data_IF_659839598286
#
_entry.id   IF_659839598286
#
_cell.length_a   1.000
_cell.length_b   1.000
_cell.length_c   1.000
_cell.angle_alpha   90.00
_cell.angle_beta   90.00
_cell.angle_gamma   90.00
#
_symmetry.space_group_name_H-M   'P 1'
#
loop_
_entity.id
_entity.type
_entity.pdbx_description
1 polymer ?
#
# COMPACT_ATOMS: atom_id res chain seq x y z
N UNK A 1 5.08 -12.56 12.46
CA UNK A 1 3.76 -11.35 12.24
C UNK A 1 3.15 -11.98 13.31
N UNK A 2 2.82 -13.03 14.14
CA UNK A 2 1.74 -13.34 14.89
C UNK A 2 2.01 -12.98 16.09
N UNK A 3 3.33 -12.48 16.34
CA UNK A 3 3.33 -11.55 17.91
C UNK A 3 3.26 -10.06 17.30
N UNK A 4 3.04 -9.39 16.64
CA UNK A 4 2.81 -8.40 16.24
C UNK A 4 1.21 -8.24 16.01
N UNK A 5 0.61 -8.99 15.48
CA UNK A 5 -0.93 -9.27 15.46
C UNK A 5 -1.64 -9.29 16.45
N UNK A 6 -0.45 -10.30 17.82
CA UNK A 6 -1.19 -10.37 19.23
C UNK A 6 -1.07 -9.01 19.62
N UNK A 7 0.00 -8.16 19.43
CA UNK A 7 0.57 -6.93 20.08
C UNK A 7 -0.54 -5.77 19.79
N UNK A 8 -1.37 -5.97 18.71
CA UNK A 8 -2.50 -5.03 18.07
C UNK A 8 -3.60 -6.00 18.92
N UNK A 9 -3.99 -6.90 18.93
CA UNK A 9 -5.13 -7.46 19.14
C UNK A 9 -5.00 -6.94 20.64
N UNK A 10 -4.27 -6.86 21.85
CA UNK A 10 -3.96 -6.30 22.91
C UNK A 10 -4.01 -5.06 23.18
N UNK A 11 -3.72 -3.80 22.35
CA UNK A 11 -3.58 -2.44 22.46
C UNK A 11 -4.74 -1.83 21.77
N UNK A 12 -5.45 -2.65 21.34
CA UNK A 12 -6.99 -2.28 20.16
C UNK A 12 -8.04 -2.56 21.44
N UNK A 13 -8.15 -3.30 22.57
CA UNK A 13 -8.60 -4.10 23.24
C UNK A 13 -9.09 -2.85 24.31
N UNK A 14 -8.16 -2.40 24.47
CA UNK A 14 -7.92 -1.75 25.74
C UNK A 14 -8.59 0.02 25.43
N UNK A 15 -9.14 0.64 24.22
CA UNK A 15 -9.54 1.79 24.41
C UNK A 15 -11.23 1.79 23.82
N UNK A 16 -11.29 0.86 24.25
CA UNK A 16 -12.98 0.92 23.80
C UNK A 16 -13.51 1.10 25.04
N UNK A 17 -13.55 2.32 26.19
CA UNK A 17 -14.01 2.94 27.21
C UNK A 17 -15.38 3.18 27.23
N UNK A 18 -16.49 2.77 28.06
CA UNK A 18 -17.40 2.41 28.23
C UNK A 18 -18.45 3.94 28.54
N UNK A 19 -19.52 4.47 27.87
CA UNK A 19 -19.88 5.75 27.78
C UNK A 19 -21.31 4.93 27.77
N UNK A 20 -22.07 5.13 29.63
CA UNK A 20 -23.53 4.75 29.37
C UNK A 20 -24.41 5.89 29.07
N UNK A 21 -25.22 5.86 28.33
CA UNK A 21 -26.51 6.76 27.53
C UNK A 21 -27.78 6.59 28.22
N UNK A 22 -27.95 7.35 29.28
CA UNK A 22 -29.25 7.03 29.57
C UNK A 22 -30.02 8.26 28.88
N UNK A 23 -31.13 7.90 28.17
CA UNK A 23 -32.08 8.47 28.03
C UNK A 23 -33.52 8.06 27.34
N UNK A 24 -34.41 7.39 27.88
CA UNK A 24 -36.17 8.10 27.37
C UNK A 24 -36.96 7.59 28.51
N UNK A 25 -37.50 8.53 28.72
CA UNK A 25 -38.63 8.70 29.84
C UNK A 25 -39.98 9.25 28.71
N UNK A 26 -41.10 9.09 29.00
CA UNK A 26 -42.10 10.03 28.10
C UNK A 26 -42.53 9.81 26.97
N UNK A 27 -43.37 8.75 26.24
CA UNK A 27 -44.55 9.52 26.79
C UNK A 27 -45.17 10.28 25.48
N UNK A 28 -46.26 10.41 24.84
CA UNK A 28 -47.38 10.78 24.36
C UNK A 28 -48.97 10.35 23.64
N UNK A 29 -49.31 10.90 24.33
CA UNK A 29 -51.05 9.95 24.52
C UNK A 29 -51.44 11.27 23.31
N UNK A 30 -52.58 10.90 23.09
CA UNK A 30 -53.62 11.61 21.94
C UNK A 30 -54.22 11.27 20.59
N UNK A 31 -54.64 11.06 19.64
CA UNK A 31 -56.59 11.64 19.97
C UNK A 31 -57.37 10.82 18.82
N UNK A 32 -58.37 10.09 19.31
CA UNK A 32 -59.61 10.72 18.86
C UNK A 32 -60.57 9.58 18.89
N UNK A 33 -61.99 8.99 19.11
CA UNK A 33 -62.79 10.25 19.11
C UNK A 33 -64.08 9.30 19.75
N UNK A 34 -65.08 9.91 20.41
CA UNK A 34 -66.27 10.08 21.49
C UNK A 34 -67.56 9.33 20.66
N UNK A 35 -68.19 8.24 21.58
CA UNK A 35 -69.04 7.69 21.46
C UNK A 35 -70.26 6.48 20.51
N UNK A 36 -71.23 6.38 21.23
CA UNK A 36 -71.93 5.68 22.21
C UNK A 36 -72.05 4.09 21.99
N UNK A 37 -71.83 3.85 23.14
CA UNK A 37 -72.54 2.35 23.90
C UNK A 37 -73.69 1.81 23.16
N UNK A 38 -73.48 0.21 22.90
CA UNK A 38 -74.14 -0.80 22.33
C UNK A 38 -73.18 -1.81 23.17
N UNK A 39 -74.26 -2.18 24.39
CA UNK A 39 -74.24 -3.68 24.87
C UNK A 39 -74.05 -4.46 23.83
N UNK A 40 -72.83 -5.00 23.55
CA UNK A 40 -72.87 -6.11 23.17
C UNK A 40 -72.08 -7.28 23.90
N UNK A 41 -72.85 -8.36 24.47
CA UNK A 41 -72.51 -9.87 24.94
C UNK A 41 -71.10 -9.84 24.49
N UNK A 42 -70.28 -10.00 26.43
CA UNK A 42 -69.29 -11.31 25.73
C UNK A 42 -69.57 -12.68 25.72
N UNK A 43 -69.55 -12.95 24.17
CA UNK A 43 -69.38 -14.36 24.05
C UNK A 43 -68.31 -15.24 23.05
N UNK A 44 -67.61 -15.88 23.90
CA UNK A 44 -67.49 -17.18 23.11
C UNK A 44 -66.35 -16.90 22.49
N UNK A 45 -65.29 -16.24 23.10
CA UNK A 45 -64.11 -17.44 22.60
C UNK A 45 -63.01 -17.12 23.89
N UNK A 46 -62.86 -16.66 25.15
CA UNK A 46 -61.90 -16.59 26.10
C UNK A 46 -61.99 -17.87 26.74
N UNK A 47 -61.15 -18.93 26.59
CA UNK A 47 -60.94 -20.19 27.04
C UNK A 47 -61.01 -19.45 28.59
N UNK A 48 -62.11 -20.50 29.70
CA UNK A 48 -62.54 -20.27 31.03
C UNK A 48 -61.26 -20.32 31.63
N UNK A 49 -60.73 -18.92 32.14
CA UNK A 49 -59.66 -18.33 33.07
C UNK A 49 -59.80 -19.64 34.80
N UNK A 50 -60.01 -20.98 34.91
CA UNK A 50 -59.90 -21.84 35.91
C UNK A 50 -59.37 -21.12 36.83
N UNK A 51 -60.09 -19.95 38.08
CA UNK A 51 -59.48 -20.02 39.15
C UNK A 51 -59.19 -21.20 39.71
N UNK A 52 -58.17 -22.32 39.92
CA UNK A 52 -58.30 -23.09 40.94
C UNK A 52 -58.38 -22.75 42.28
N UNK A 53 -58.91 -22.93 42.95
CA UNK A 53 -59.29 -23.00 44.57
C UNK A 53 -57.79 -22.75 45.28
N UNK A 54 -57.27 -21.58 45.80
CA UNK A 54 -56.20 -21.57 46.74
C UNK A 54 -56.70 -22.25 48.29
N UNK A 55 -56.19 -23.36 48.29
CA UNK A 55 -56.86 -23.92 49.87
C UNK A 55 -55.80 -23.84 51.30
N UNK A 56 -54.55 -23.21 50.96
CA UNK A 56 -53.62 -22.88 51.67
C UNK A 56 -52.94 -21.86 51.59
N UNK A 57 -52.02 -20.77 52.33
CA UNK A 57 -51.29 -19.55 52.28
C UNK A 57 -50.13 -20.75 51.14
N UNK A 58 -49.72 -21.81 51.64
CA UNK A 58 -48.21 -22.61 51.47
C UNK A 58 -48.70 -22.55 49.99
N UNK A 59 -49.82 -22.81 49.20
CA UNK A 59 -50.60 -23.11 47.89
C UNK A 59 -49.99 -21.89 47.04
N UNK A 60 -50.93 -20.40 47.84
CA UNK A 60 -50.27 -19.14 47.10
C UNK A 60 -49.31 -19.05 46.82
N UNK A 61 -48.02 -19.13 47.98
CA UNK A 61 -47.02 -19.11 48.31
C UNK A 61 -45.73 -19.97 47.38
N UNK A 62 -46.59 -21.04 46.99
CA UNK A 62 -46.04 -22.12 46.20
C UNK A 62 -46.01 -21.66 44.51
N UNK A 63 -47.06 -21.05 44.24
CA UNK A 63 -47.13 -20.81 43.02
C UNK A 63 -46.79 -19.14 42.83
N UNK A 64 -46.51 -18.21 43.88
CA UNK A 64 -45.88 -17.42 43.80
C UNK A 64 -44.57 -17.27 43.29
N UNK A 65 -43.80 -18.32 43.64
CA UNK A 65 -42.41 -18.96 43.82
C UNK A 65 -42.18 -19.88 42.42
N UNK A 66 -43.26 -20.28 41.84
CA UNK A 66 -43.27 -20.83 40.26
C UNK A 66 -43.53 -19.92 39.49
N UNK A 67 -44.05 -18.93 39.35
CA UNK A 67 -44.17 -17.68 38.41
C UNK A 67 -42.74 -16.47 38.79
N UNK A 68 -42.27 -16.87 39.98
CA UNK A 68 -41.43 -15.89 40.11
C UNK A 68 -40.03 -16.67 39.46
N UNK A 69 -39.51 -18.14 39.37
CA UNK A 69 -39.00 -18.96 38.98
C UNK A 69 -39.00 -19.07 37.69
N UNK A 70 -40.42 -18.51 37.11
CA UNK A 70 -40.88 -18.85 35.52
C UNK A 70 -40.03 -17.33 34.92
N UNK A 71 -40.62 -16.11 35.69
CA UNK A 71 -39.95 -14.95 35.29
C UNK A 71 -38.42 -14.62 35.21
N UNK A 72 -37.33 -15.33 36.05
CA UNK A 72 -36.11 -15.28 36.22
C UNK A 72 -35.46 -16.13 35.32
N UNK A 73 -36.00 -17.35 34.67
CA UNK A 73 -36.02 -18.11 33.75
C UNK A 73 -36.13 -17.34 32.31
N UNK A 74 -37.19 -17.11 31.98
CA UNK A 74 -37.46 -16.17 30.83
C UNK A 74 -36.22 -14.93 30.83
N UNK A 75 -36.27 -14.06 31.64
CA UNK A 75 -35.15 -13.36 32.10
C UNK A 75 -33.77 -13.61 31.80
N UNK A 76 -33.39 -14.87 32.09
CA UNK A 76 -31.88 -15.69 31.85
C UNK A 76 -31.81 -16.24 30.42
N UNK A 77 -33.25 -16.67 29.70
CA UNK A 77 -33.14 -16.94 28.76
C UNK A 77 -33.05 -15.77 27.30
N UNK A 78 -33.43 -14.39 28.03
CA UNK A 78 -33.32 -13.45 27.19
C UNK A 78 -31.68 -13.11 27.35
N UNK A 79 -31.29 -12.86 28.30
CA UNK A 79 -30.14 -12.77 28.60
C UNK A 79 -29.14 -13.55 27.78
N UNK A 80 -29.18 -14.53 27.51
CA UNK A 80 -28.63 -15.58 27.01
C UNK A 80 -28.71 -15.85 25.67
N UNK A 81 -29.66 -15.22 24.60
CA UNK A 81 -30.19 -14.82 23.48
C UNK A 81 -28.59 -13.80 23.17
N UNK A 82 -29.11 -12.68 24.05
CA UNK A 82 -28.47 -11.72 23.49
C UNK A 82 -26.87 -11.62 23.98
N UNK A 83 -26.14 -12.65 25.12
CA UNK A 83 -25.30 -12.97 24.62
C UNK A 83 -24.61 -13.71 23.64
N UNK A 84 -25.29 -14.47 22.92
CA UNK A 84 -25.49 -15.27 21.98
C UNK A 84 -25.29 -14.16 20.48
N UNK A 85 -26.11 -13.46 20.56
CA UNK A 85 -26.07 -12.23 19.21
C UNK A 85 -24.31 -11.57 19.24
N UNK A 86 -24.40 -11.18 20.54
CA UNK A 86 -22.95 -10.19 20.80
C UNK A 86 -21.77 -11.24 20.47
N UNK A 87 -21.70 -12.38 20.80
CA UNK A 87 -20.90 -13.17 20.30
C UNK A 87 -20.62 -13.51 18.94
N UNK A 88 -21.84 -14.01 18.38
CA UNK A 88 -21.90 -13.74 16.93
C UNK A 88 -21.28 -12.43 16.44
N UNK A 89 -21.79 -11.66 16.80
CA UNK A 89 -21.46 -10.19 16.17
C UNK A 89 -19.96 -10.12 16.34
N UNK A 90 -19.19 -10.33 17.42
CA UNK A 90 -17.66 -10.45 17.28
C UNK A 90 -16.92 -10.97 16.61
N UNK A 91 -17.74 -12.69 16.42
CA UNK A 91 -17.10 -13.63 15.48
C UNK A 91 -17.01 -12.93 13.97
N UNK A 92 -18.25 -12.38 13.71
CA UNK A 92 -18.71 -11.44 12.25
C UNK A 92 -17.24 -10.09 12.21
N UNK A 93 -17.12 -9.75 13.33
CA UNK A 93 -15.85 -8.66 13.23
C UNK A 93 -14.57 -9.39 13.01
N UNK A 94 -14.26 -10.20 14.02
CA UNK A 94 -12.67 -10.52 13.99
C UNK A 94 -12.48 -11.65 12.63
N UNK A 95 -13.23 -12.13 12.05
CA UNK A 95 -13.27 -12.51 10.75
C UNK A 95 -13.27 -11.66 9.14
N UNK A 96 -14.00 -10.30 9.43
CA UNK A 96 -13.67 -9.67 8.89
C UNK A 96 -12.17 -8.32 9.11
N UNK A 97 -11.78 -8.41 10.26
CA UNK A 97 -10.59 -8.28 10.62
C UNK A 97 -9.57 -8.61 9.66
N UNK A 98 -9.46 -10.17 10.54
CA UNK A 98 -8.42 -11.22 9.39
C UNK A 98 -7.94 -10.68 7.91
N UNK A 99 -9.39 -10.60 7.32
CA UNK A 99 -9.40 -10.73 5.56
C UNK A 99 -8.77 -8.73 5.95
N UNK A 100 -9.18 -7.66 6.32
CA UNK A 100 -8.31 -6.48 6.45
C UNK A 100 -7.23 -6.43 6.54
N UNK A 101 -6.51 -7.36 7.40
CA UNK A 101 -5.24 -7.23 7.93
C UNK A 101 -4.78 -8.14 6.72
N UNK A 102 -5.06 -8.80 5.70
CA UNK A 102 -4.83 -9.61 4.75
C UNK A 102 -4.61 -8.74 3.34
N UNK A 103 -5.33 -7.93 3.03
CA UNK A 103 -5.28 -7.11 2.48
C UNK A 103 -4.74 -5.70 2.52
N UNK A 104 -4.38 -5.18 3.66
CA UNK A 104 -2.95 -4.56 4.41
C UNK A 104 -1.48 -5.14 4.10
N UNK A 105 -1.46 -6.33 4.01
CA UNK A 105 0.03 -6.58 3.66
C UNK A 105 -0.06 -6.83 2.54
N UNK A 106 -1.10 -7.30 1.37
CA UNK A 106 -0.85 -6.85 -0.37
C UNK A 106 -0.54 -5.69 -0.98
N UNK A 107 -1.35 -5.00 0.08
CA UNK A 107 -1.14 -3.03 -0.60
C UNK A 107 0.26 -3.43 -0.07
N UNK A 108 0.73 -3.36 0.89
CA UNK A 108 2.12 -2.84 1.77
C UNK A 108 3.42 -3.55 0.74
N UNK A 109 2.82 -4.65 0.10
CA UNK A 109 3.68 -5.43 -1.16
C UNK A 109 3.91 -4.57 -1.99
N UNK A 110 3.11 -4.07 -2.32
CA UNK A 110 2.71 -3.49 -3.86
C UNK A 110 3.46 -2.56 -3.76
N UNK A 111 3.40 -1.44 -2.57
CA UNK A 111 3.51 -0.13 -1.88
C UNK A 111 5.20 -0.38 -2.01
N UNK A 112 5.92 -1.22 -1.46
CA UNK A 112 7.51 -1.66 -1.36
C UNK A 112 8.01 -1.48 -2.54
N UNK A 113 7.16 -2.72 -3.75
CA UNK A 113 7.22 -2.68 -5.00
C UNK A 113 7.48 -1.32 -6.17
N UNK A 114 6.84 -0.66 -5.65
CA UNK A 114 6.44 0.74 -6.60
C UNK A 114 7.45 1.38 -5.88
N UNK A 115 7.62 1.62 -4.58
CA UNK A 115 9.00 2.68 -4.48
C UNK A 115 10.34 1.91 -4.85
N UNK A 116 10.56 0.88 -4.51
CA UNK A 116 11.85 0.30 -5.65
C UNK A 116 11.88 0.32 -6.83
N UNK A 117 10.76 -0.31 -7.66
CA UNK A 117 10.87 0.46 -9.28
C UNK A 117 11.13 1.84 -9.14
N UNK A 118 10.41 2.63 -8.60
CA UNK A 118 10.89 4.30 -9.15
C UNK A 118 12.21 4.70 -8.84
N UNK A 119 13.41 4.13 -7.72
CA UNK A 119 13.97 4.45 -7.56
C UNK A 119 14.98 3.65 -8.70
N UNK A 120 14.70 2.57 -9.47
CA UNK A 120 15.68 2.12 -10.18
C UNK A 120 15.15 3.23 -11.62
N UNK A 121 14.02 3.16 -12.00
CA UNK A 121 13.93 4.05 -12.95
C UNK A 121 14.60 5.21 -12.84
N UNK A 122 14.80 5.85 -11.42
CA UNK A 122 15.75 7.33 -11.42
C UNK A 122 16.89 7.03 -11.59
N UNK A 123 17.44 6.09 -10.97
CA UNK A 123 18.99 5.42 -11.60
C UNK A 123 19.36 5.83 -12.80
N UNK A 124 18.21 4.95 -13.42
CA UNK A 124 18.70 5.17 -15.33
C UNK A 124 19.01 6.15 -15.87
N UNK A 125 17.68 7.32 -15.23
CA UNK A 125 17.75 8.38 -15.83
C UNK A 125 18.71 9.36 -15.34
N UNK A 126 19.55 9.17 -14.28
CA UNK A 126 19.95 9.95 -13.33
C UNK A 126 20.91 8.91 -12.54
N UNK A 127 22.41 9.30 -13.61
CA UNK A 127 23.35 8.70 -12.80
C UNK A 127 23.91 8.75 -11.03
N UNK A 128 23.71 9.83 -11.05
CA UNK A 128 24.01 10.54 -9.89
C UNK A 128 22.74 10.56 -8.12
N UNK A 129 22.03 9.77 -8.76
CA UNK A 129 21.04 10.01 -7.53
C UNK A 129 20.66 8.71 -6.85
N UNK A 130 21.64 9.31 -5.82
CA UNK A 130 21.71 8.33 -3.91
C UNK A 130 20.64 9.05 -3.36
N UNK A 131 19.45 8.23 -3.66
CA UNK A 131 18.31 7.89 -3.15
C UNK A 131 18.27 6.94 -2.12
N UNK A 132 18.21 6.55 -0.62
CA UNK A 132 18.28 5.24 0.13
C UNK A 132 17.05 4.74 0.44
N UNK A 133 16.65 3.77 -0.03
CA UNK A 133 15.21 3.17 0.70
C UNK A 133 16.15 2.17 1.92
N UNK A 134 14.78 2.63 2.70
CA UNK A 134 14.46 2.05 4.30
C UNK A 134 13.73 0.33 3.55
N UNK A 135 14.84 -0.23 2.99
CA UNK A 135 14.48 -1.85 2.07
C UNK A 135 13.90 -2.50 2.90
N UNK A 136 13.37 -2.82 3.79
CA UNK A 136 13.00 -3.60 5.08
C UNK A 136 10.46 -3.76 5.04
N UNK A 137 10.69 -4.62 3.78
CA UNK A 137 8.65 -4.59 4.22
C UNK A 137 8.45 -4.92 5.19
N UNK A 138 9.62 -5.51 6.29
CA UNK A 138 8.78 -5.91 7.29
C UNK A 138 8.80 -4.97 8.45
N UNK A 139 9.81 -3.80 8.03
CA UNK A 139 10.11 -2.67 8.90
C UNK A 139 8.73 -1.84 9.37
N UNK A 140 8.26 -1.59 7.98
CA UNK A 140 6.54 -0.46 8.42
C UNK A 140 5.66 -1.24 8.28
N UNK A 141 5.32 -2.89 9.05
CA UNK A 141 4.29 -3.30 9.41
C UNK A 141 4.73 -3.24 10.81
N UNK A 142 6.13 -3.48 11.09
CA UNK A 142 6.38 -3.67 12.64
C UNK A 142 6.21 -2.47 13.29
N UNK A 143 6.53 -1.48 12.71
CA UNK A 143 5.93 -0.19 13.34
C UNK A 143 4.84 0.27 12.97
N UNK A 144 4.20 0.34 12.32
CA UNK A 144 2.71 0.29 12.34
C UNK A 144 1.91 -0.51 13.67
N UNK A 145 2.43 -1.36 13.93
CA UNK A 145 2.34 -1.38 15.82
C UNK A 145 2.50 -0.87 16.83
N UNK A 146 3.35 -0.07 16.32
CA UNK A 146 3.96 0.85 17.60
C UNK A 146 3.28 1.99 17.72
N UNK A 147 2.56 2.58 16.37
CA UNK A 147 1.99 4.20 16.20
C UNK A 147 0.64 3.91 16.97
N UNK A 148 0.39 4.84 17.21
CA UNK A 148 -0.91 5.05 17.84
C UNK A 148 -2.07 5.47 16.81
N UNK A 149 -3.53 5.33 17.13
CA UNK A 149 -4.31 5.73 15.59
C UNK A 149 -4.15 7.17 15.38
N UNK A 150 -3.73 8.42 15.76
CA UNK A 150 -3.77 9.39 14.68
C UNK A 150 -2.45 9.92 14.47
N UNK A 151 -0.95 8.93 14.47
CA UNK A 151 0.05 9.20 14.03
C UNK A 151 -0.07 8.29 12.24
N UNK A 152 -0.54 7.21 12.81
CA UNK A 152 -0.32 6.54 11.51
C UNK A 152 -1.14 6.89 9.80
N UNK A 153 -2.02 8.01 10.34
CA UNK A 153 -2.51 9.15 8.45
C UNK A 153 -1.11 9.90 8.34
N UNK A 154 -0.57 10.24 9.75
CA UNK A 154 0.42 10.92 9.36
C UNK A 154 2.02 9.89 8.52
N UNK A 155 2.40 9.25 8.88
CA UNK A 155 3.30 8.44 8.72
C UNK A 155 3.19 7.38 7.08
N UNK A 156 1.96 7.44 6.74
CA UNK A 156 1.42 6.74 5.69
C UNK A 156 1.90 7.92 4.68
N UNK A 157 1.45 9.57 5.00
CA UNK A 157 1.29 10.30 4.55
C UNK A 157 2.70 10.91 4.11
N UNK A 158 3.69 10.65 4.65
CA UNK A 158 5.27 10.47 4.70
C UNK A 158 5.94 9.64 3.48
N UNK A 159 5.16 8.83 3.99
CA UNK A 159 5.55 7.53 2.24
C UNK A 159 5.56 7.84 1.14
N UNK A 160 4.04 8.26 1.22
CA UNK A 160 3.03 8.80 -0.34
C UNK A 160 4.30 9.84 -0.85
N UNK A 161 4.28 11.13 0.43
CA UNK A 161 5.43 12.24 -0.06
C UNK A 161 6.30 11.66 -0.75
N UNK A 162 7.39 10.59 -0.33
CA UNK A 162 8.55 10.32 -0.57
C UNK A 162 8.05 9.52 -1.86
N UNK A 163 7.05 8.51 -2.24
CA UNK A 163 6.80 8.01 -3.51
C UNK A 163 6.66 9.13 -4.65
N UNK A 164 5.65 9.99 -4.39
CA UNK A 164 5.57 11.12 -5.21
C UNK A 164 6.96 11.76 -5.32
N UNK A 165 7.87 12.18 -4.90
CA UNK A 165 9.32 12.88 -4.44
C UNK A 165 10.12 12.45 -5.92
N UNK A 166 10.00 11.12 -5.84
CA UNK A 166 10.89 9.86 -6.51
C UNK A 166 10.31 10.16 -8.11
N UNK A 167 8.82 10.02 -8.18
CA UNK A 167 8.24 9.95 -9.54
C UNK A 167 8.23 11.25 -10.19
N UNK A 168 8.30 12.70 -9.43
CA UNK A 168 8.23 14.06 -9.86
C UNK A 168 9.72 14.28 -10.71
N UNK A 169 11.14 13.45 -9.75
CA UNK A 169 12.41 13.59 -10.40
C UNK A 169 12.89 13.09 -11.70
N UNK A 170 11.76 11.77 -11.54
CA UNK A 170 11.68 10.66 -12.70
C UNK A 170 11.30 11.38 -14.37
N UNK A 171 9.98 12.01 -13.95
CA UNK A 171 9.62 12.92 -14.54
C UNK A 171 10.54 14.11 -15.53
N UNK A 172 10.61 14.98 -14.69
CA UNK A 172 11.86 15.78 -14.46
C UNK A 172 13.17 15.44 -15.50
N UNK A 173 13.48 14.23 -15.24
CA UNK A 173 14.68 13.49 -16.07
C UNK A 173 14.49 12.95 -17.25
N UNK A 174 12.74 12.68 -17.33
CA UNK A 174 12.67 12.29 -18.84
C UNK A 174 12.13 13.28 -19.99
N UNK A 175 11.48 14.39 -19.32
CA UNK A 175 11.49 15.69 -20.20
C UNK A 175 12.82 16.34 -20.88
N UNK A 176 13.61 16.27 -20.01
CA UNK A 176 15.10 16.82 -20.18
C UNK A 176 15.55 16.29 -21.52
N UNK A 177 15.33 14.65 -21.17
CA UNK A 177 15.52 13.49 -22.46
C UNK A 177 14.93 13.62 -23.62
N UNK A 178 13.99 13.77 -23.39
CA UNK A 178 13.30 13.61 -24.75
C UNK A 178 13.19 15.80 -25.25
N UNK A 179 13.59 16.38 -24.38
CA UNK A 179 14.06 17.98 -24.93
C UNK A 179 14.93 17.73 -26.07
N UNK A 180 16.11 16.97 -25.39
CA UNK A 180 17.41 16.55 -25.69
C UNK A 180 17.24 15.68 -27.03
N UNK A 181 16.29 14.89 -27.11
CA UNK A 181 16.19 13.87 -28.15
C UNK A 181 15.59 14.77 -29.23
N UNK A 182 14.42 15.86 -28.59
CA UNK A 182 14.00 16.49 -30.37
C UNK A 182 14.63 17.76 -30.96
N UNK A 183 15.57 18.20 -29.73
CA UNK A 183 17.01 18.84 -30.18
C UNK A 183 18.15 18.47 -31.52
N UNK A 184 18.49 16.87 -30.91
CA UNK A 184 19.27 15.98 -31.78
C UNK A 184 18.13 15.62 -33.39
N UNK A 185 16.93 15.31 -33.34
CA UNK A 185 16.14 14.91 -34.31
C UNK A 185 16.53 16.46 -35.43
N UNK A 186 16.18 17.44 -34.86
CA UNK A 186 16.26 19.07 -35.47
C UNK A 186 17.87 19.19 -36.23
N UNK A 187 18.55 18.70 -35.34
CA UNK A 187 20.07 18.93 -36.02
C UNK A 187 20.20 17.99 -37.20
N UNK A 188 19.94 16.62 -37.03
CA UNK A 188 19.66 15.81 -37.90
C UNK A 188 18.98 16.12 -39.02
N UNK A 189 17.80 16.17 -39.26
CA UNK A 189 16.55 17.38 -39.98
C UNK A 189 17.11 18.22 -40.99
N UNK A 190 17.97 19.34 -39.83
CA UNK A 190 18.65 20.41 -40.94
C UNK A 190 19.42 19.91 -41.64
N UNK A 191 20.39 19.41 -41.10
CA UNK A 191 21.78 18.77 -42.17
C UNK A 191 21.32 18.04 -43.22
N UNK A 192 20.46 17.23 -43.15
CA UNK A 192 19.52 16.84 -44.44
C UNK A 192 19.49 17.81 -45.88
N UNK A 193 18.81 18.99 -45.32
CA UNK A 193 18.72 20.07 -46.31
C UNK A 193 19.86 21.15 -46.27
N UNK A 194 21.30 20.91 -45.70
CA UNK A 194 22.51 21.57 -46.33
C UNK A 194 22.87 20.92 -47.24
N UNK A 195 22.74 19.62 -47.41
CA UNK A 195 23.53 18.72 -48.31
C UNK A 195 23.34 18.64 -49.83
N UNK A 196 22.14 19.66 -49.68
CA UNK A 196 21.32 19.61 -50.86
C UNK A 196 21.14 21.11 -51.78
N UNK A 197 22.20 22.24 -51.46
CA UNK A 197 22.25 23.12 -52.29
C UNK A 197 23.52 23.42 -52.77
N UNK A 198 24.67 22.22 -52.69
CA UNK A 198 25.98 22.42 -53.39
C UNK A 198 26.00 21.98 -54.57
N UNK A 199 25.11 22.10 -55.54
CA UNK A 199 25.55 21.92 -56.77
C UNK A 199 24.47 22.53 -58.23
N UNK A 200 25.07 23.22 -58.87
CA UNK A 200 24.03 23.62 -60.02
C UNK A 200 24.09 25.07 -59.63
N UNK A 201 24.45 26.47 -60.07
CA UNK A 201 24.37 26.78 -61.52
C UNK A 201 25.23 28.18 -61.64
N UNK A 202 26.01 27.81 -62.73
CA UNK A 202 26.69 28.94 -63.35
C UNK A 202 25.62 30.11 -64.40
N UNK A 203 26.04 31.19 -64.14
CA UNK A 203 25.36 32.11 -65.27
C UNK A 203 25.70 33.74 -64.71
N UNK A 204 26.48 33.91 -65.93
CA UNK A 204 27.16 35.53 -66.21
C UNK A 204 25.99 36.45 -66.25
N UNK A 205 26.43 37.77 -65.92
CA UNK A 205 26.54 38.75 -66.11
C UNK A 205 27.13 40.13 -65.53
N UNK A 206 28.12 41.15 -65.98
CA UNK A 206 28.09 42.24 -65.28
C UNK A 206 27.32 43.10 -66.28
N UNK A 207 27.21 44.76 -65.33
CA UNK A 207 27.22 45.70 -65.84
C UNK A 207 27.50 47.03 -64.97
N UNK A 208 29.11 46.99 -65.08
CA UNK A 208 29.11 48.93 -64.62
C UNK A 208 28.41 49.96 -64.10
N UNK A 209 29.12 50.75 -63.17
CA UNK A 209 28.51 51.85 -62.42
C UNK A 209 28.85 52.76 -61.62
N UNK A 210 30.18 53.35 -61.18
CA UNK A 210 30.62 53.98 -60.64
C UNK A 210 29.36 55.50 -59.86
N UNK A 211 30.29 55.56 -58.03
CA UNK A 211 29.70 56.32 -57.51
C UNK A 211 30.88 56.41 -56.30
N UNK A 212 31.49 58.26 -56.15
CA UNK A 212 32.08 58.23 -54.65
C UNK A 212 31.81 58.83 -53.50
N UNK A 213 32.86 58.56 -52.37
CA UNK A 213 32.93 59.70 -51.41
C UNK A 213 32.27 58.95 -50.33
N UNK A 214 32.45 59.43 -48.75
CA UNK A 214 33.66 59.24 -48.31
C UNK A 214 34.12 59.50 -46.98
N UNK A 215 35.27 59.63 -46.41
CA UNK A 215 35.58 59.71 -45.00
C UNK A 215 35.73 58.63 -43.74
N UNK A 216 37.15 58.41 -43.19
CA UNK A 216 37.67 58.16 -42.37
C UNK A 216 37.20 57.38 -41.11
N UNK A 217 38.12 56.69 -40.50
CA UNK A 217 39.58 56.71 -40.54
C UNK A 217 40.36 55.76 -39.24
N UNK A 218 40.99 55.42 -39.63
CA UNK A 218 42.68 54.93 -38.72
C UNK A 218 42.56 53.46 -38.45
N UNK A 219 43.49 53.08 -38.66
CA UNK A 219 44.98 52.52 -38.77
C UNK A 219 45.65 51.49 -37.31
N UNK A 220 45.52 50.44 -37.39
CA UNK A 220 47.34 49.97 -37.37
C UNK A 220 47.32 48.75 -37.99
N UNK A 221 48.20 48.69 -38.60
CA UNK A 221 49.16 47.82 -39.91
C UNK A 221 50.04 47.29 -38.94
N UNK A 222 50.34 46.07 -39.06
CA UNK A 222 52.07 45.70 -39.13
C UNK A 222 51.69 44.21 -40.16
N UNK A 223 51.49 43.85 -41.33
CA UNK A 223 52.39 43.56 -42.30
C UNK A 223 53.14 42.37 -41.91
N UNK A 224 52.96 41.22 -43.13
CA UNK A 224 53.21 41.40 -44.21
C UNK A 224 53.77 39.97 -45.16
N UNK A 225 52.57 40.03 -46.58
CA UNK A 225 53.15 38.52 -47.22
C UNK A 225 51.93 37.27 -47.91
N UNK A 226 52.25 37.41 -49.41
CA UNK A 226 51.20 37.31 -50.32
C UNK A 226 51.05 35.63 -49.95
N UNK A 227 50.16 35.20 -50.20
CA UNK A 227 49.47 34.09 -51.43
C UNK A 227 50.20 33.11 -52.36
N UNK A 228 49.60 32.12 -53.03
CA UNK A 228 48.85 31.12 -52.53
C UNK A 228 49.30 29.63 -52.82
N UNK A 229 48.69 28.45 -52.49
CA UNK A 229 49.37 27.15 -52.84
C UNK A 229 48.07 26.73 -52.29
N UNK A 230 47.26 25.35 -52.81
CA UNK A 230 46.64 24.47 -52.74
C UNK A 230 47.30 23.35 -51.95
N UNK A 231 46.02 22.53 -51.39
CA UNK A 231 46.23 21.13 -51.19
C UNK A 231 46.60 20.51 -50.32
N UNK A 232 45.58 19.68 -49.44
CA UNK A 232 45.67 18.46 -48.37
C UNK A 232 46.37 18.92 -47.60
N UNK A 233 45.75 19.28 -46.11
CA UNK A 233 46.22 18.39 -44.89
C UNK A 233 44.89 18.07 -44.63
N UNK A 234 44.75 16.59 -44.97
CA UNK A 234 44.17 15.56 -43.79
C UNK A 234 44.82 15.71 -42.36
N UNK A 235 43.55 16.19 -41.78
CA UNK A 235 43.38 15.98 -40.30
C UNK A 235 43.50 14.24 -39.91
N UNK A 236 44.30 13.73 -39.44
CA UNK A 236 44.60 12.90 -38.74
C UNK A 236 44.20 12.62 -37.49
N UNK A 237 44.26 13.50 -36.53
CA UNK A 237 43.97 13.78 -35.12
C UNK A 237 42.38 13.66 -34.83
N UNK A 238 41.67 14.24 -36.05
CA UNK A 238 40.10 14.18 -35.45
C UNK A 238 39.88 13.07 -36.23
N UNK A 239 40.02 12.12 -37.02
CA UNK A 239 39.42 10.52 -37.12
C UNK A 239 39.61 9.49 -36.08
N UNK A 240 40.82 10.04 -35.65
CA UNK A 240 41.36 8.91 -34.33
C UNK A 240 40.32 9.60 -33.02
N UNK A 241 39.95 10.61 -32.55
CA UNK A 241 39.33 11.12 -32.32
C UNK A 241 37.65 10.82 -31.61
N UNK A 242 37.27 10.74 -33.10
CA UNK A 242 35.67 10.15 -34.07
C UNK A 242 35.84 8.67 -33.91
N UNK A 243 36.95 7.94 -34.01
CA UNK A 243 37.28 6.45 -33.82
C UNK A 243 36.82 5.98 -32.02
N UNK A 244 37.45 6.79 -31.44
CA UNK A 244 37.47 6.63 -30.11
C UNK A 244 36.49 7.33 -29.01
N UNK A 245 35.81 7.96 -29.86
CA UNK A 245 34.19 8.03 -29.22
C UNK A 245 33.31 7.18 -29.87
N UNK A 246 33.46 7.06 -30.81
CA UNK A 246 32.65 5.78 -31.25
C UNK A 246 33.15 4.31 -30.54
N UNK A 247 34.59 3.77 -29.98
CA UNK A 247 34.84 3.27 -29.03
C UNK A 247 33.89 3.52 -27.62
N UNK A 248 34.22 4.38 -27.14
CA UNK A 248 33.67 5.00 -25.93
C UNK A 248 31.88 4.67 -25.97
N UNK A 249 31.45 4.84 -26.80
CA UNK A 249 29.92 5.16 -27.03
C UNK A 249 29.39 3.56 -27.32
N UNK A 250 30.37 2.91 -28.19
CA UNK A 250 30.39 1.41 -28.31
C UNK A 250 30.03 0.94 -27.09
N UNK A 251 31.04 0.88 -25.96
CA UNK A 251 31.81 0.35 -24.74
C UNK A 251 30.82 0.97 -23.55
N UNK A 252 30.36 2.60 -23.82
CA UNK A 252 28.77 2.76 -22.39
C UNK A 252 27.64 2.14 -23.05
N UNK A 253 27.24 1.70 -24.07
CA UNK A 253 26.37 1.13 -24.67
C UNK A 253 26.04 -0.39 -23.97
N UNK A 254 27.38 -1.32 -23.95
CA UNK A 254 27.73 -2.03 -23.76
C UNK A 254 27.23 -2.29 -21.96
N UNK A 255 28.29 -1.06 -20.72
CA UNK A 255 28.19 -0.94 -19.94
C UNK A 255 26.53 -0.92 -19.59
N UNK A 256 25.64 -0.17 -20.04
CA UNK A 256 23.98 0.40 -19.72
C UNK A 256 23.43 -0.88 -20.00
N UNK A 257 23.81 -2.07 -21.01
CA UNK A 257 23.38 -3.37 -21.16
C UNK A 257 23.39 -4.24 -19.76
N UNK A 258 24.71 -4.27 -19.69
CA UNK A 258 25.07 -4.85 -18.48
C UNK A 258 24.41 -4.82 -17.41
N UNK A 259 24.59 -3.13 -16.90
CA UNK A 259 23.76 -2.57 -15.81
C UNK A 259 22.42 -2.77 -15.96
N UNK A 260 22.13 -3.38 -17.04
CA UNK A 260 20.36 -3.02 -17.05
C UNK A 260 20.00 -5.00 -16.62
N UNK A 261 21.21 -5.24 -17.27
CA UNK A 261 20.84 -7.02 -17.22
C UNK A 261 21.01 -7.77 -15.69
N UNK A 262 22.14 -6.76 -14.69
CA UNK A 262 22.46 -6.73 -13.59
C UNK A 262 21.49 -6.21 -12.82
N UNK A 263 20.45 -5.54 -12.90
CA UNK A 263 19.55 -5.09 -11.98
C UNK A 263 18.39 -5.55 -12.59
N UNK A 264 18.42 -6.30 -14.08
CA UNK A 264 17.33 -7.56 -13.93
C UNK A 264 16.86 -8.51 -13.19
N UNK A 265 18.73 -9.20 -13.21
CA UNK A 265 18.75 -10.21 -12.43
C UNK A 265 18.60 -9.96 -11.06
N UNK A 266 18.79 -8.85 -10.44
CA UNK A 266 19.55 -8.65 -9.08
C UNK A 266 17.39 -8.37 -8.56
N UNK A 267 16.68 -7.69 -9.39
CA UNK A 267 15.32 -8.03 -8.79
C UNK A 267 14.46 -9.08 -8.78
N UNK A 268 15.02 -9.94 -10.06
CA UNK A 268 14.69 -11.39 -10.26
C UNK A 268 15.28 -12.18 -9.08
N UNK A 269 15.85 -11.65 -8.46
CA UNK A 269 16.29 -12.47 -7.53
C UNK A 269 15.78 -11.85 -5.95
N UNK A 270 15.41 -10.37 -5.62
CA UNK A 270 15.43 -10.01 -4.71
C UNK A 270 13.29 -10.70 -4.48
N UNK A 271 12.83 -10.43 -5.50
CA UNK A 271 11.97 -11.32 -5.64
C UNK A 271 11.91 -12.95 -5.27
N UNK A 272 12.79 -13.40 -5.50
CA UNK A 272 12.70 -15.00 -5.31
C UNK A 272 13.06 -14.95 -3.77
N UNK A 273 14.05 -14.19 -3.38
CA UNK A 273 14.34 -14.16 -1.88
C UNK A 273 13.25 -13.87 -0.98
N UNK A 274 12.35 -12.45 -1.53
CA UNK A 274 11.04 -12.05 -0.85
C UNK A 274 9.90 -13.99 -0.86
N UNK A 275 9.64 -14.66 -1.93
CA UNK A 275 8.97 -15.36 -1.86
C UNK A 275 9.31 -16.77 -0.76
N UNK A 276 10.38 -16.77 -1.23
CA UNK A 276 11.46 -18.22 0.11
C UNK A 276 11.38 -17.13 1.68
N UNK A 277 11.05 -16.14 1.72
CA UNK A 277 10.67 -15.61 2.82
C UNK A 277 9.95 -15.66 3.31
N UNK A 278 8.86 -15.55 2.37
CA UNK A 278 7.21 -15.68 2.90
C UNK A 278 7.33 -17.92 3.17
N UNK A 279 7.82 -17.91 2.44
CA UNK A 279 7.54 -19.37 2.84
C UNK A 279 8.03 -20.24 3.55
N UNK A 280 9.58 -19.43 4.19
CA UNK A 280 10.19 -19.96 5.59
C UNK A 280 9.14 -19.58 6.38
N UNK A 281 8.42 -18.08 6.45
CA UNK A 281 7.90 -17.65 7.46
C UNK A 281 6.77 -18.60 7.84
N UNK A 282 5.92 -18.77 6.53
CA UNK A 282 4.98 -20.11 6.51
C UNK A 282 5.14 -21.33 7.38
N UNK A 283 6.23 -21.88 6.59
CA UNK A 283 6.65 -23.17 7.58
C UNK A 283 6.97 -22.67 8.87
N UNK A 284 7.42 -21.63 9.26
CA UNK A 284 8.19 -21.84 10.66
C UNK A 284 6.76 -21.69 11.66
N UNK A 285 5.35 -20.45 10.65
CA UNK A 285 4.30 -20.66 11.83
C UNK A 285 3.32 -21.87 12.10
N UNK A 286 3.31 -22.85 10.95
CA UNK A 286 3.40 -24.03 10.91
C UNK A 286 4.03 -25.14 11.95
N UNK A 287 5.03 -24.78 11.82
CA UNK A 287 5.96 -25.39 12.83
C UNK A 287 5.75 -25.02 14.74
N UNK A 288 5.33 -23.55 14.53
CA UNK A 288 4.69 -23.50 15.78
C UNK A 288 3.17 -23.75 15.84
N UNK A 289 2.37 -23.77 15.33
CA UNK A 289 1.34 -24.58 15.95
C UNK A 289 0.84 -26.60 15.85
N UNK A 290 2.16 -27.08 15.54
CA UNK A 290 2.34 -28.45 15.70
C UNK A 290 2.67 -28.80 16.55
N UNK A 291 4.23 -27.28 17.24
CA UNK A 291 4.35 -27.27 18.60
C UNK A 291 3.06 -27.51 19.93
N UNK A 292 2.43 -26.47 19.22
CA UNK A 292 1.13 -25.99 20.37
C UNK A 292 0.61 -27.12 20.59
N UNK A 293 0.17 -28.27 19.24
CA UNK A 293 -0.50 -29.30 19.62
C UNK A 293 -0.32 -30.70 20.25
N UNK A 294 1.01 -30.30 20.04
CA UNK A 294 1.81 -31.53 20.88
C UNK A 294 2.05 -31.41 22.06
N UNK A 295 2.32 -29.78 23.08
CA UNK A 295 1.88 -29.45 23.85
C UNK A 295 0.30 -29.71 24.62
N UNK A 296 -0.40 -29.18 24.23
CA UNK A 296 -1.51 -30.29 24.47
C UNK A 296 -2.05 -31.46 24.46
N UNK A 297 -0.92 -32.38 23.73
CA UNK A 297 -1.41 -33.71 23.74
C UNK A 297 -0.25 -34.33 24.78
N UNK A 298 0.49 -33.69 25.16
CA UNK A 298 1.52 -34.21 26.55
C UNK A 298 0.72 -34.03 27.47
N UNK A 299 0.24 -32.62 27.75
CA UNK A 299 -0.88 -32.35 28.71
C UNK A 299 -1.67 -33.54 29.27
N UNK A 300 -2.40 -33.88 28.24
CA UNK A 300 -3.42 -34.74 28.13
C UNK A 300 -3.41 -35.82 28.66
N UNK A 301 -1.62 -36.43 27.84
CA UNK A 301 -1.29 -37.55 28.63
C UNK A 301 -0.87 -37.25 29.81
N UNK A 302 -0.17 -36.46 30.54
CA UNK A 302 0.27 -36.67 31.57
C UNK A 302 -1.09 -36.54 32.76
N UNK A 303 -1.68 -35.72 32.41
CA UNK A 303 -3.28 -35.82 33.18
C UNK A 303 -3.85 -37.10 33.34
N UNK A 304 -4.06 -37.96 32.29
CA UNK A 304 -4.44 -39.56 31.86
C UNK A 304 -3.41 -40.48 32.61
N UNK A 305 -2.26 -40.54 32.97
CA UNK A 305 -1.39 -40.37 33.52
C UNK A 305 -1.23 -40.68 34.82
N UNK A 306 -1.74 -39.22 35.46
CA UNK A 306 -2.31 -39.26 36.87
C UNK A 306 -3.66 -39.61 37.44
N UNK A 307 -4.48 -39.65 36.54
CA UNK A 307 -5.29 -40.53 36.52
C UNK A 307 -5.33 -42.45 36.76
N UNK A 308 -4.14 -42.92 36.29
CA UNK A 308 -4.16 -43.87 36.00
C UNK A 308 -3.36 -44.47 37.59
N UNK A 309 -2.64 -43.29 37.66
CA UNK A 309 -1.24 -43.73 39.25
C UNK A 309 -2.35 -43.36 40.55
N UNK A 310 -3.54 -42.82 40.07
CA UNK A 310 -4.44 -42.58 41.45
C UNK A 310 -5.85 -43.48 41.42
N UNK A 311 -5.43 -44.36 40.45
CA UNK A 311 -6.40 -45.82 40.27
C UNK A 311 -5.30 -46.57 41.21
N UNK A 312 -4.50 -47.09 40.59
CA UNK A 312 -3.52 -47.65 41.21
C UNK A 312 -3.51 -47.88 42.59
N UNK A 313 -3.08 -46.64 42.85
CA UNK A 313 -2.97 -46.62 44.49
C UNK A 313 -4.46 -46.32 45.85
N UNK A 314 -5.82 -46.88 44.65
CA UNK A 314 -6.81 -47.72 45.15
C UNK A 314 -7.18 -49.30 45.10
N UNK A 315 -6.33 -49.60 44.48
CA UNK A 315 -6.31 -51.15 44.49
C UNK A 315 -5.42 -51.70 44.95
#
# INVERSE_FOLDING_TARGET
FTLVICCMKMKRSFSEDTKPDNDLLHGSTSQLDLTPVSKRLISAASEPISFIRISSLEELDKRALQLQNKKLWEALMERRAAIAEMKERIEHLENRQTKDDALLCVVNRYWNQLDEDSLIILQRFDSDAEEEISTSTESFLKQLASWDKEEVPEKLQERVHFSKRIIARILSSYEKMVTHQSRLRQLLGNTSEFSSKASDNSGSSVPYGTHSSDSEGNNHSTGTSQEPASTACSKPGTVDLHEEIALLNKENSRLQTLCTNLHSKHRQSSLRLRELQDLAQANSDAAAEWQAKYEDLDYKLAESMKQVTRLDHRL
#
